data_IF_298545437727
#
_entry.id   IF_298545437727
#
_cell.length_a   1.000
_cell.length_b   1.000
_cell.length_c   1.000
_cell.angle_alpha   90.00
_cell.angle_beta   90.00
_cell.angle_gamma   90.00
#
_symmetry.space_group_name_H-M   'P 1'
#
loop_
_entity.id
_entity.type
_entity.pdbx_description
1 polymer ?
#
# COMPACT_ATOMS: atom_id res chain seq x y z
N UNK A 1 -29.42 19.81 -25.91
CA UNK A 1 -28.78 19.95 -27.06
C UNK A 1 -27.64 19.52 -26.77
N UNK A 2 -26.75 20.15 -25.56
CA UNK A 2 -25.43 20.04 -25.78
C UNK A 2 -24.93 18.34 -24.91
N UNK A 3 -25.64 18.01 -24.23
CA UNK A 3 -25.52 16.36 -23.88
C UNK A 3 -25.23 15.42 -25.32
N UNK A 4 -26.54 15.38 -26.27
CA UNK A 4 -26.20 14.60 -27.40
C UNK A 4 -25.21 15.26 -28.07
N UNK A 5 -24.35 15.93 -28.20
CA UNK A 5 -23.29 16.56 -28.66
C UNK A 5 -22.19 16.19 -27.77
N UNK A 6 -22.46 15.97 -26.74
CA UNK A 6 -20.86 15.79 -25.79
C UNK A 6 -20.79 13.94 -25.87
N UNK A 7 -22.19 13.59 -26.02
CA UNK A 7 -22.63 11.88 -26.20
C UNK A 7 -21.60 10.83 -28.06
N UNK A 8 -22.15 12.17 -28.40
CA UNK A 8 -21.37 11.95 -29.72
C UNK A 8 -19.88 12.36 -30.04
N UNK A 9 -19.13 13.44 -29.23
CA UNK A 9 -18.00 13.58 -29.28
C UNK A 9 -16.91 12.24 -28.45
N UNK A 10 -18.08 11.73 -27.34
CA UNK A 10 -17.45 10.95 -26.21
C UNK A 10 -17.37 9.65 -27.14
N UNK A 11 -18.16 9.21 -27.92
CA UNK A 11 -18.24 8.11 -28.66
C UNK A 11 -17.39 7.78 -29.87
N UNK A 12 -16.90 9.24 -30.37
CA UNK A 12 -16.23 9.43 -31.20
C UNK A 12 -14.23 9.48 -30.93
N UNK A 13 -14.44 9.72 -29.51
CA UNK A 13 -12.84 9.44 -29.01
C UNK A 13 -12.53 8.06 -28.69
N UNK A 14 -13.56 7.59 -28.31
CA UNK A 14 -13.70 5.92 -28.08
C UNK A 14 -13.27 5.07 -28.92
N UNK A 15 -14.07 5.86 -30.32
CA UNK A 15 -13.68 4.59 -31.20
C UNK A 15 -12.38 4.98 -31.95
N UNK A 16 -11.67 6.16 -31.80
CA UNK A 16 -10.27 6.46 -31.84
C UNK A 16 -9.35 5.90 -30.94
N UNK A 17 -9.46 5.88 -29.57
CA UNK A 17 -8.75 5.01 -28.82
C UNK A 17 -8.99 3.39 -29.23
N UNK A 18 -9.92 3.02 -29.33
CA UNK A 18 -10.22 1.57 -30.24
C UNK A 18 -9.37 1.25 -31.05
N UNK A 19 -8.83 2.34 -32.22
CA UNK A 19 -8.22 2.40 -33.10
C UNK A 19 -6.63 2.39 -33.49
N UNK A 20 -6.37 3.19 -32.33
CA UNK A 20 -4.95 3.38 -31.78
C UNK A 20 -4.67 1.89 -30.95
N UNK A 21 -5.12 1.12 -30.20
CA UNK A 21 -4.86 0.15 -29.71
C UNK A 21 -4.90 -0.75 -30.54
N UNK A 22 -5.64 -1.05 -31.56
CA UNK A 22 -5.21 -2.01 -32.72
C UNK A 22 -4.31 -1.77 -33.38
N UNK A 23 -3.72 -0.74 -33.49
CA UNK A 23 -2.34 -0.07 -34.34
C UNK A 23 -1.37 -0.55 -33.31
N UNK A 24 -1.55 -0.35 -32.40
CA UNK A 24 -0.25 -0.54 -31.39
C UNK A 24 0.04 -1.99 -31.44
N UNK A 25 -1.42 -2.49 -31.15
CA UNK A 25 -0.87 -4.67 -31.13
C UNK A 25 -0.50 -5.02 -32.59
N UNK A 26 -0.73 -4.54 -33.57
CA UNK A 26 -0.38 -4.66 -35.18
C UNK A 26 0.96 -4.19 -35.25
N UNK A 27 1.73 -3.08 -34.54
CA UNK A 27 2.84 -2.95 -34.13
C UNK A 27 4.15 -4.12 -33.57
N UNK A 28 3.31 -4.16 -32.55
CA UNK A 28 3.93 -5.10 -31.67
C UNK A 28 3.96 -6.34 -32.27
N UNK A 29 3.11 -7.03 -33.04
CA UNK A 29 3.16 -8.40 -34.09
C UNK A 29 4.33 -8.15 -35.35
N UNK A 30 4.30 -7.13 -35.82
CA UNK A 30 4.91 -7.24 -37.00
C UNK A 30 6.76 -7.27 -36.48
N UNK A 31 6.68 -8.50 -36.73
CA UNK A 31 8.45 -9.37 -36.69
C UNK A 31 9.27 -8.44 -37.91
N UNK A 32 9.11 -7.57 -38.97
CA UNK A 32 9.91 -7.28 -39.64
C UNK A 32 10.52 -6.00 -39.80
N UNK A 33 10.01 -5.32 -38.80
CA UNK A 33 10.41 -3.72 -38.29
C UNK A 33 11.61 -3.79 -37.06
N UNK A 34 12.39 -3.32 -37.62
CA UNK A 34 13.53 -2.84 -35.86
C UNK A 34 13.59 -2.57 -34.87
N UNK A 35 13.93 -2.86 -33.54
CA UNK A 35 13.54 -3.06 -32.61
C UNK A 35 13.38 -1.46 -32.04
N UNK A 36 14.28 -0.93 -32.27
CA UNK A 36 14.31 0.91 -32.57
C UNK A 36 13.43 1.23 -32.78
N UNK A 37 12.50 0.88 -34.15
CA UNK A 37 11.83 1.74 -35.01
C UNK A 37 10.33 1.62 -34.12
N UNK A 38 10.42 0.33 -33.55
CA UNK A 38 9.19 0.07 -32.90
C UNK A 38 8.87 0.61 -31.73
N UNK A 39 9.84 0.85 -30.54
CA UNK A 39 9.73 1.86 -29.66
C UNK A 39 9.67 3.13 -29.54
N UNK A 40 10.23 3.60 -30.89
CA UNK A 40 9.51 5.42 -31.11
C UNK A 40 8.04 5.55 -31.23
N UNK A 41 8.04 4.41 -32.47
CA UNK A 41 6.45 4.46 -32.90
C UNK A 41 5.66 4.04 -31.91
N UNK A 42 5.94 2.96 -30.82
CA UNK A 42 4.87 2.53 -29.99
C UNK A 42 4.75 3.82 -28.65
N UNK A 43 5.87 4.82 -28.10
CA UNK A 43 6.14 5.60 -27.72
C UNK A 43 4.64 6.84 -28.16
N UNK A 44 4.87 7.06 -29.28
CA UNK A 44 4.33 7.99 -29.64
C UNK A 44 2.79 8.00 -29.74
N UNK A 45 2.57 6.73 -29.91
CA UNK A 45 1.06 5.73 -29.93
C UNK A 45 0.37 5.92 -28.69
N UNK A 46 1.45 4.98 -27.51
CA UNK A 46 0.82 5.58 -26.11
C UNK A 46 0.70 6.70 -25.65
N UNK A 47 1.45 7.33 -25.91
CA UNK A 47 1.00 9.06 -25.26
C UNK A 47 -0.42 9.85 -26.38
N UNK A 48 -0.75 9.47 -27.44
CA UNK A 48 -1.70 9.55 -27.78
C UNK A 48 -2.76 9.26 -27.36
N UNK A 49 -2.61 8.00 -27.26
CA UNK A 49 -4.11 7.21 -26.28
C UNK A 49 -4.31 7.85 -25.01
N UNK A 50 -3.38 7.92 -24.09
CA UNK A 50 -3.55 8.95 -23.00
C UNK A 50 -4.39 10.23 -23.20
N UNK A 51 -3.64 10.88 -24.26
CA UNK A 51 -4.19 12.34 -24.47
C UNK A 51 -5.98 11.91 -24.39
N UNK A 52 -6.27 11.04 -25.77
CA UNK A 52 -7.58 10.70 -25.95
C UNK A 52 -8.36 10.13 -24.75
N UNK A 53 -7.63 9.23 -23.62
CA UNK A 53 -7.99 8.99 -22.17
C UNK A 53 -8.26 9.88 -21.30
N UNK A 54 -7.70 11.07 -21.32
CA UNK A 54 -8.38 12.08 -20.64
C UNK A 54 -9.06 13.11 -21.31
N UNK A 55 -9.03 13.32 -22.69
CA UNK A 55 -10.35 14.04 -23.68
C UNK A 55 -11.68 13.16 -22.96
N UNK A 56 -11.62 11.55 -23.33
CA UNK A 56 -12.68 11.20 -22.61
C UNK A 56 -13.26 11.17 -20.96
N UNK A 57 -12.62 11.54 -19.92
CA UNK A 57 -12.83 11.55 -18.46
C UNK A 57 -13.56 12.86 -18.67
N UNK A 58 -12.74 13.81 -19.61
CA UNK A 58 -13.39 15.34 -19.31
C UNK A 58 -14.61 15.24 -19.85
N UNK A 59 -15.20 15.04 -21.07
CA UNK A 59 -16.22 14.96 -21.56
C UNK A 59 -17.31 13.76 -20.52
N UNK A 60 -16.80 12.67 -20.21
CA UNK A 60 -17.86 11.74 -19.26
C UNK A 60 -18.08 13.14 -17.99
N UNK A 61 -16.91 13.58 -17.42
CA UNK A 61 -17.64 14.80 -16.72
C UNK A 61 -18.05 16.03 -16.53
N UNK A 62 -18.57 16.41 -18.08
CA UNK A 62 -19.37 17.44 -18.67
C UNK A 62 -20.65 16.55 -18.65
N UNK A 63 -20.87 15.24 -19.13
CA UNK A 63 -21.88 15.12 -19.14
C UNK A 63 -22.89 15.34 -18.12
N UNK A 64 -21.75 14.33 -16.95
CA UNK A 64 -22.51 14.01 -15.28
C UNK A 64 -22.89 16.19 -14.79
N UNK A 65 -22.22 16.61 -15.34
CA UNK A 65 -22.69 18.32 -14.93
C UNK A 65 -23.92 18.68 -15.62
N UNK A 66 -24.13 18.00 -17.02
CA UNK A 66 -25.65 18.45 -17.42
C UNK A 66 -27.06 17.49 -17.35
N UNK A 67 -26.46 16.35 -16.59
CA UNK A 67 -27.95 15.41 -16.59
C UNK A 67 -28.55 15.91 -15.18
N UNK A 68 -29.90 15.61 -15.02
CA UNK A 68 -30.71 15.83 -13.94
C UNK A 68 -30.42 14.53 -13.28
N UNK A 69 -30.55 14.62 -11.60
CA UNK A 69 -30.35 13.27 -10.75
C UNK A 69 -31.50 12.19 -11.20
N UNK A 70 -32.71 12.07 -12.04
CA UNK A 70 -33.10 11.30 -11.70
C UNK A 70 -33.01 10.12 -12.77
N UNK A 71 -32.00 10.96 -14.08
CA UNK A 71 -31.84 10.32 -15.31
C UNK A 71 -30.38 9.34 -15.17
N UNK A 72 -29.44 10.01 -14.21
CA UNK A 72 -28.48 9.82 -13.99
C UNK A 72 -28.12 8.02 -14.01
N UNK A 73 -29.14 7.60 -13.48
CA UNK A 73 -29.34 6.13 -13.20
C UNK A 73 -29.64 5.31 -14.75
N UNK A 74 -30.40 5.51 -15.32
CA UNK A 74 -30.24 5.20 -16.87
C UNK A 74 -29.71 5.46 -17.87
N UNK A 75 -28.61 6.58 -17.45
CA UNK A 75 -27.28 6.68 -17.72
C UNK A 75 -26.40 5.78 -17.48
N UNK A 76 -26.37 5.67 -16.07
CA UNK A 76 -25.05 4.65 -15.18
C UNK A 76 -25.94 3.30 -16.19
N UNK A 77 -27.56 2.57 -15.85
CA UNK A 77 -27.20 1.16 -16.64
C UNK A 77 -26.81 1.38 -18.30
N UNK A 78 -27.11 2.26 -19.30
CA UNK A 78 -26.61 1.95 -20.38
C UNK A 78 -25.34 2.58 -20.59
N UNK A 79 -24.43 2.76 -19.90
CA UNK A 79 -22.96 3.08 -19.38
C UNK A 79 -22.20 1.57 -19.45
N UNK A 80 -23.45 0.42 -18.86
CA UNK A 80 -22.34 -0.31 -18.08
C UNK A 80 -21.65 -1.29 -19.31
N UNK A 81 -22.51 -1.78 -20.33
CA UNK A 81 -21.67 -2.25 -21.63
C UNK A 81 -20.70 -1.00 -22.25
N UNK A 82 -20.50 -0.40 -21.89
CA UNK A 82 -19.32 0.78 -22.37
C UNK A 82 -18.12 1.03 -21.40
N UNK A 83 -18.47 0.68 -19.86
CA UNK A 83 -17.42 0.91 -19.14
C UNK A 83 -16.39 -0.57 -19.18
N UNK A 84 -17.43 -1.56 -19.34
CA UNK A 84 -16.29 -2.80 -19.95
C UNK A 84 -15.58 -2.22 -21.14
N UNK A 85 -15.94 -1.59 -22.33
CA UNK A 85 -14.65 -1.27 -23.32
C UNK A 85 -13.64 -0.21 -22.80
N UNK A 86 -13.84 0.42 -22.00
CA UNK A 86 -12.71 1.29 -20.88
C UNK A 86 -12.03 0.89 -20.31
N UNK A 87 -12.63 -0.79 -19.16
CA UNK A 87 -11.73 -1.14 -18.55
C UNK A 87 -11.09 -2.20 -19.66
N UNK A 88 -11.34 -2.71 -20.68
CA UNK A 88 -10.77 -3.34 -21.32
C UNK A 88 -9.74 -2.64 -22.11
N UNK A 89 -9.87 -1.57 -22.55
CA UNK A 89 -8.66 -0.43 -23.17
C UNK A 89 -7.61 -0.52 -21.89
N UNK A 90 -8.26 -0.01 -20.99
CA UNK A 90 -6.75 0.19 -20.11
C UNK A 90 -5.88 -1.36 -19.61
N UNK A 91 -6.85 -2.29 -19.23
CA UNK A 91 -6.04 -3.50 -19.25
C UNK A 91 -4.57 -4.00 -20.71
N UNK A 92 -5.39 -3.51 -21.84
CA UNK A 92 -5.17 -3.89 -23.20
C UNK A 92 -3.17 -2.66 -23.11
N UNK A 93 -3.84 -1.16 -22.32
CA UNK A 93 -2.57 -0.23 -22.29
C UNK A 93 -1.40 -1.02 -21.14
N UNK A 94 -2.11 -1.60 -20.13
CA UNK A 94 -1.48 -2.44 -19.15
C UNK A 94 -0.48 -3.31 -19.76
N UNK A 95 -0.68 -3.81 -20.63
CA UNK A 95 -0.35 -5.44 -21.03
C UNK A 95 0.89 -4.91 -22.70
N UNK A 96 0.51 -3.76 -22.94
CA UNK A 96 1.26 -3.17 -23.97
C UNK A 96 2.46 -2.62 -23.26
N UNK A 97 2.34 -1.72 -22.21
CA UNK A 97 3.36 -1.21 -21.44
C UNK A 97 4.23 -2.15 -20.71
N UNK A 98 4.13 -3.63 -20.22
CA UNK A 98 4.46 -4.78 -20.05
C UNK A 98 5.32 -5.45 -21.29
N UNK A 99 4.19 -5.39 -22.40
CA UNK A 99 5.09 -6.13 -23.05
C UNK A 99 6.21 -5.27 -24.31
N UNK A 100 6.29 -3.88 -24.31
CA UNK A 100 7.25 -3.15 -24.16
C UNK A 100 8.18 -3.28 -23.31
N UNK A 101 8.19 -3.35 -22.02
CA UNK A 101 9.24 -3.47 -20.89
C UNK A 101 9.57 -5.00 -21.53
N UNK A 102 9.12 -6.07 -21.53
CA UNK A 102 9.86 -7.49 -21.79
C UNK A 102 10.22 -6.65 -23.06
N UNK A 103 10.16 -6.00 -24.48
CA UNK A 103 11.11 -5.81 -25.55
C UNK A 103 12.27 -4.89 -25.20
N UNK A 104 12.37 -4.51 -23.97
CA UNK A 104 13.29 -3.51 -23.73
C UNK A 104 14.02 -4.45 -22.93
N UNK A 105 14.13 -5.22 -22.08
CA UNK A 105 15.27 -5.80 -21.79
C UNK A 105 16.65 -6.00 -22.16
N UNK A 106 17.60 -5.82 -22.22
CA UNK A 106 19.10 -6.18 -22.70
C UNK A 106 19.48 -7.61 -23.12
N UNK A 107 19.56 -7.62 -24.60
CA UNK A 107 19.73 -8.68 -24.95
C UNK A 107 20.76 -9.46 -24.89
N UNK A 108 21.17 -10.40 -24.05
CA UNK A 108 22.62 -10.94 -23.92
C UNK A 108 22.90 -11.96 -24.74
N UNK A 109 23.96 -11.42 -25.27
CA UNK A 109 24.38 -12.93 -26.30
C UNK A 109 25.24 -13.95 -25.10
N UNK A 110 24.81 -15.22 -25.73
CA UNK A 110 25.56 -16.41 -24.50
C UNK A 110 27.33 -16.27 -25.15
N UNK A 111 28.19 -16.04 -24.76
CA UNK A 111 29.08 -16.57 -24.65
C UNK A 111 29.99 -17.10 -23.82
N UNK A 112 30.95 -17.84 -23.76
CA UNK A 112 31.09 -18.94 -22.47
C UNK A 112 31.98 -18.32 -21.20
N UNK A 113 31.65 -19.31 -20.23
CA UNK A 113 32.01 -18.89 -18.72
C UNK A 113 33.47 -18.25 -18.60
N UNK A 114 33.57 -17.37 -18.05
CA UNK A 114 34.77 -16.98 -16.79
C UNK A 114 34.12 -16.46 -15.77
N UNK A 115 34.40 -16.87 -14.38
CA UNK A 115 33.59 -16.44 -12.78
C UNK A 115 34.65 -15.02 -12.52
N UNK A 116 33.69 -13.93 -13.18
CA UNK A 116 33.86 -12.38 -12.01
C UNK A 116 33.45 -12.32 -11.03
N UNK A 117 33.98 -11.54 -10.24
CA UNK A 117 33.68 -11.23 -8.69
C UNK A 117 32.73 -10.46 -8.43
N UNK A 118 30.90 -11.93 -7.84
CA UNK A 118 30.23 -11.44 -6.76
C UNK A 118 29.61 -9.95 -7.36
N UNK A 119 28.63 -10.00 -7.78
CA UNK A 119 27.36 -9.16 -7.27
C UNK A 119 27.33 -9.63 -5.51
N UNK A 120 27.26 -8.30 -5.01
CA UNK A 120 27.03 -8.21 -3.65
C UNK A 120 25.35 -9.50 -3.26
N UNK A 121 25.68 -10.66 -2.72
CA UNK A 121 24.93 -11.34 -2.53
C UNK A 121 23.86 -10.30 -0.72
N UNK A 122 23.69 -9.84 -1.52
CA UNK A 122 22.16 -9.45 -0.28
C UNK A 122 22.39 -10.70 0.50
N UNK A 123 22.41 -11.52 1.90
CA UNK A 123 21.47 -12.17 2.38
C UNK A 123 20.06 -12.23 1.94
N UNK A 124 19.71 -13.73 1.41
CA UNK A 124 18.53 -14.21 0.90
C UNK A 124 17.39 -13.31 1.89
N UNK A 125 16.55 -12.86 1.41
CA UNK A 125 15.82 -12.06 2.40
C UNK A 125 14.78 -13.58 2.64
N UNK A 126 14.80 -13.58 3.72
CA UNK A 126 14.03 -14.24 4.37
C UNK A 126 12.42 -13.77 3.85
N UNK A 127 11.71 -14.51 3.37
CA UNK A 127 10.23 -13.77 3.79
C UNK A 127 9.76 -13.93 4.80
N UNK A 128 8.99 -12.64 5.59
CA UNK A 128 8.33 -13.12 6.58
C UNK A 128 7.20 -13.77 6.74
N UNK A 129 6.83 -14.70 7.90
CA UNK A 129 6.10 -15.46 8.29
C UNK A 129 4.64 -15.21 8.12
N UNK A 130 3.33 -15.16 7.60
CA UNK A 130 2.17 -14.54 8.15
C UNK A 130 1.69 -15.80 8.88
N UNK A 131 0.88 -15.24 10.07
CA UNK A 131 -0.34 -15.82 10.97
C UNK A 131 -1.51 -15.90 11.01
N UNK A 132 -1.73 -15.11 10.23
CA UNK A 132 -3.28 -14.18 10.22
C UNK A 132 -3.84 -12.94 11.11
N UNK A 133 -2.50 -12.31 11.85
CA UNK A 133 -2.57 -10.99 12.08
C UNK A 133 -3.13 -9.62 11.29
N UNK A 134 -4.08 -9.10 11.78
CA UNK A 134 -4.49 -8.16 10.49
C UNK A 134 -3.55 -6.79 10.55
N UNK A 135 -2.96 -7.01 11.98
CA UNK A 135 -1.92 -5.55 11.71
C UNK A 135 -0.74 -5.64 10.95
N UNK A 136 -0.26 -6.99 10.85
CA UNK A 136 0.55 -7.06 9.48
C UNK A 136 0.61 -7.61 8.51
N UNK A 137 -0.68 -7.93 7.64
CA UNK A 137 -1.18 -8.13 6.90
C UNK A 137 -0.05 -7.15 5.65
N UNK A 138 -0.47 -5.55 6.06
CA UNK A 138 -0.07 -4.41 4.37
C UNK A 138 1.65 -5.04 4.34
N UNK A 139 2.56 -5.11 5.81
CA UNK A 139 3.96 -5.48 5.70
C UNK A 139 4.20 -6.72 4.91
N UNK A 140 3.01 -7.62 4.98
CA UNK A 140 3.34 -9.24 4.79
C UNK A 140 3.27 -8.74 2.92
N UNK A 141 2.40 -8.44 2.54
CA UNK A 141 1.72 -7.94 1.05
C UNK A 141 2.91 -7.14 0.25
N UNK A 142 3.22 -5.97 1.29
CA UNK A 142 4.33 -5.27 0.37
C UNK A 142 5.82 -6.25 0.19
N UNK A 143 5.75 -7.07 1.31
CA UNK A 143 7.31 -7.98 0.79
C UNK A 143 7.02 -8.41 -0.02
N UNK A 144 5.58 -9.65 0.25
CA UNK A 144 5.31 -10.32 -0.92
C UNK A 144 5.28 -10.07 -2.12
N UNK A 145 5.00 -8.73 -2.72
CA UNK A 145 4.63 -8.17 -3.63
C UNK A 145 5.88 -8.06 -4.18
N UNK A 146 6.91 -7.43 -3.47
CA UNK A 146 8.16 -7.13 -3.91
C UNK A 146 9.20 -8.20 -4.41
N UNK A 147 8.98 -9.09 -3.14
CA UNK A 147 9.92 -10.39 -3.24
C UNK A 147 9.35 -11.46 -4.36
N UNK A 148 8.09 -11.57 -4.41
CA UNK A 148 7.46 -12.94 -5.48
C UNK A 148 6.10 -12.47 -6.74
N UNK A 149 5.94 -11.02 -6.07
CA UNK A 149 4.85 -11.04 -7.41
C UNK A 149 5.49 -10.06 -8.61
N UNK A 150 6.60 -9.16 -8.38
CA UNK A 150 7.48 -9.16 -9.13
C UNK A 150 8.50 -9.83 -9.98
N UNK A 151 8.44 -11.09 -9.76
CA UNK A 151 9.72 -11.90 -10.34
C UNK A 151 8.61 -12.46 -11.60
N UNK A 152 9.09 -12.95 -12.26
CA UNK A 152 8.41 -13.87 -13.57
C UNK A 152 8.26 -14.92 -13.09
N UNK A 153 7.57 -15.12 -11.91
CA UNK A 153 6.99 -17.31 -11.78
C UNK A 153 6.11 -17.42 -12.40
N UNK A 154 5.98 -18.63 -12.31
CA UNK A 154 4.68 -19.48 -12.68
C UNK A 154 3.53 -19.44 -11.43
N UNK A 155 2.61 -18.90 -11.44
CA UNK A 155 1.68 -18.96 -10.26
C UNK A 155 1.39 -20.03 -9.63
N UNK A 156 1.19 -21.21 -10.39
CA UNK A 156 1.52 -22.86 -9.19
C UNK A 156 3.09 -22.54 -8.64
N UNK A 157 3.89 -22.05 -9.02
CA UNK A 157 5.34 -21.51 -7.97
C UNK A 157 4.92 -20.59 -7.26
N UNK A 158 4.32 -19.65 -7.72
CA UNK A 158 3.89 -18.26 -6.67
C UNK A 158 2.84 -19.08 -5.46
N UNK A 159 2.01 -19.53 -5.91
CA UNK A 159 1.05 -20.33 -4.87
C UNK A 159 1.57 -21.25 -4.01
N UNK A 160 2.66 -22.21 -4.20
CA UNK A 160 3.93 -22.93 -3.31
C UNK A 160 4.43 -21.86 -2.53
N UNK A 161 4.98 -20.68 -3.07
CA UNK A 161 5.57 -20.39 -1.94
C UNK A 161 4.82 -19.41 -0.93
N UNK A 162 3.80 -18.79 -1.39
CA UNK A 162 2.55 -18.36 -0.58
C UNK A 162 1.94 -19.33 0.73
N UNK A 163 2.26 -20.90 0.14
CA UNK A 163 1.82 -21.89 1.21
C UNK A 163 2.80 -21.61 2.04
N UNK A 164 3.89 -21.78 1.75
CA UNK A 164 5.13 -22.31 2.36
C UNK A 164 5.48 -20.93 3.66
N UNK A 165 5.22 -19.69 3.19
CA UNK A 165 5.17 -18.14 3.59
C UNK A 165 3.58 -17.90 5.18
N UNK A 166 3.02 -18.82 4.86
CA UNK A 166 1.52 -18.72 5.06
C UNK A 166 1.63 -19.78 6.92
N UNK A 167 0.97 -19.70 7.98
CA UNK A 167 0.92 -20.42 9.36
C UNK A 167 -0.36 -20.25 9.60
N UNK A 168 -0.73 -21.12 10.64
CA UNK A 168 -2.03 -20.42 11.12
C UNK A 168 -3.39 -20.79 10.47
N UNK A 169 -3.92 -19.73 11.04
CA UNK A 169 -4.89 -19.10 10.28
C UNK A 169 -5.35 -19.02 8.86
N UNK A 170 -3.98 -18.36 8.99
CA UNK A 170 -3.80 -17.54 7.24
C UNK A 170 -3.74 -19.08 6.26
N UNK A 171 -3.34 -20.02 6.77
CA UNK A 171 -2.64 -21.19 6.06
C UNK A 171 -4.07 -22.24 5.89
N UNK A 172 -4.64 -22.24 7.09
CA UNK A 172 -5.91 -22.90 7.47
C UNK A 172 -7.00 -22.18 6.29
N UNK A 173 -7.01 -20.94 6.08
CA UNK A 173 -8.20 -20.30 4.89
C UNK A 173 -8.10 -20.70 3.68
N UNK A 174 -7.02 -21.17 3.42
CA UNK A 174 -6.52 -21.70 2.07
C UNK A 174 -6.76 -23.87 1.47
N UNK A 175 -6.92 -23.87 2.49
CA UNK A 175 -7.18 -25.60 2.55
C UNK A 175 -8.15 -25.76 1.39
N UNK A 176 -7.80 -26.37 0.73
CA UNK A 176 -8.79 -27.60 -0.61
C UNK A 176 -8.33 -26.69 -1.91
N UNK A 177 -7.80 -25.74 -1.67
CA UNK A 177 -6.75 -25.02 -2.78
C UNK A 177 -5.87 -25.76 -3.55
N UNK A 178 -5.54 -26.41 -4.96
CA UNK A 178 -4.14 -27.18 -4.90
C UNK A 178 -3.40 -26.11 -5.77
N UNK A 179 -2.04 -26.67 -5.97
CA UNK A 179 -1.33 -25.32 -6.65
C UNK A 179 -1.46 -25.74 -8.33
N UNK A 180 -2.02 -24.53 -8.56
CA UNK A 180 -2.04 -24.07 -10.18
C UNK A 180 -2.11 -22.45 -10.37
N UNK A 181 -2.06 -22.56 -11.25
CA UNK A 181 -1.89 -20.75 -12.37
C UNK A 181 -3.20 -19.74 -11.50
N UNK A 182 -4.28 -20.55 -11.71
CA UNK A 182 -5.68 -20.05 -11.56
C UNK A 182 -6.11 -20.18 -9.70
N UNK A 183 -5.49 -21.26 -9.06
CA UNK A 183 -5.61 -20.81 -7.60
C UNK A 183 -4.51 -20.18 -7.06
N UNK A 184 -3.45 -19.40 -7.51
CA UNK A 184 -2.96 -18.24 -7.07
C UNK A 184 -3.62 -17.16 -6.79
N UNK A 185 -4.60 -16.59 -7.94
CA UNK A 185 -5.16 -15.50 -8.03
C UNK A 185 -6.29 -15.69 -6.87
N UNK A 186 -6.90 -16.53 -6.60
CA UNK A 186 -8.16 -16.88 -5.98
C UNK A 186 -7.87 -17.45 -4.08
N UNK A 187 -5.84 -17.62 -4.32
CA UNK A 187 -5.76 -17.33 -2.91
C UNK A 187 -5.55 -16.04 -2.01
N UNK A 188 -4.78 -15.46 -2.97
CA UNK A 188 -4.70 -14.05 -2.68
C UNK A 188 -6.36 -13.07 -2.73
N UNK A 189 -6.68 -13.58 -3.30
CA UNK A 189 -8.52 -13.06 -3.05
C UNK A 189 -8.84 -13.46 -1.68
N UNK A 190 -8.95 -14.43 -1.19
CA UNK A 190 -9.42 -14.74 0.14
C UNK A 190 -8.45 -14.55 0.93
N UNK A 191 -7.22 -14.37 0.54
CA UNK A 191 -6.37 -14.02 1.86
C UNK A 191 -6.98 -12.13 2.17
N UNK A 192 -6.66 -11.56 1.12
CA UNK A 192 -7.54 -10.21 0.73
C UNK A 192 -8.92 -9.99 1.39
N UNK A 193 -9.71 -10.59 0.79
CA UNK A 193 -11.19 -10.41 1.81
C UNK A 193 -11.11 -10.48 3.04
N UNK A 194 -10.16 -11.40 3.37
CA UNK A 194 -10.31 -12.12 5.26
C UNK A 194 -9.29 -10.63 6.15
N UNK A 195 -7.84 -10.52 5.61
CA UNK A 195 -7.46 -9.66 6.14
C UNK A 195 -7.35 -8.45 5.95
N UNK A 196 -7.97 -7.62 4.67
CA UNK A 196 -7.74 -6.47 3.82
C UNK A 196 -8.63 -5.57 4.62
N UNK A 197 -9.49 -5.97 5.28
CA UNK A 197 -10.91 -5.35 5.83
C UNK A 197 -10.80 -3.66 6.66
N UNK A 198 -10.36 -2.50 6.45
CA UNK A 198 -10.01 -1.25 6.56
C UNK A 198 -10.68 -1.15 8.13
N UNK A 199 -11.93 -1.55 8.45
CA UNK A 199 -12.97 -1.48 9.42
C UNK A 199 -12.35 -2.66 10.78
N UNK A 200 -11.86 -3.40 10.46
CA UNK A 200 -11.37 -4.70 11.42
C UNK A 200 -9.73 -4.50 11.27
N UNK A 201 -9.27 -3.44 10.47
CA UNK A 201 -7.80 -2.94 10.73
C UNK A 201 -7.69 -2.31 11.46
N UNK A 202 -8.65 -1.21 11.85
CA UNK A 202 -9.16 0.15 12.38
C UNK A 202 -9.28 -0.65 13.78
N UNK A 203 -10.46 -1.70 13.71
CA UNK A 203 -10.87 -2.34 15.15
C UNK A 203 -9.56 -2.68 16.14
N UNK A 204 -8.86 -3.41 15.33
CA UNK A 204 -7.32 -4.50 16.13
C UNK A 204 -6.39 -3.39 16.26
N UNK A 205 -6.35 -1.75 15.93
CA UNK A 205 -5.44 -0.84 16.57
C UNK A 205 -5.89 -0.31 17.88
N UNK A 206 -7.64 0.04 17.68
CA UNK A 206 -8.20 -0.25 19.06
C UNK A 206 -8.07 -0.58 19.83
N UNK A 207 -8.69 -2.24 19.57
CA UNK A 207 -7.94 -3.47 20.56
C UNK A 207 -6.70 -3.39 21.17
N UNK A 208 -5.42 -3.31 20.31
CA UNK A 208 -4.56 -2.73 20.65
C UNK A 208 -4.02 -1.80 21.65
N UNK A 209 -4.36 -0.82 21.35
CA UNK A 209 -4.23 0.89 21.88
C UNK A 209 -4.53 0.59 23.44
N UNK A 210 -6.61 -0.02 24.01
CA UNK A 210 -7.05 -0.47 24.93
C UNK A 210 -6.13 -1.45 25.81
N UNK A 211 -5.84 -2.58 25.09
CA UNK A 211 -5.12 -3.45 25.76
C UNK A 211 -3.33 -3.36 26.27
N UNK A 212 -3.00 -1.69 25.86
CA UNK A 212 -1.50 -2.02 26.28
C UNK A 212 -0.92 -1.67 27.38
N UNK A 213 -0.33 -2.41 28.06
CA UNK A 213 0.63 -2.98 29.27
C UNK A 213 0.48 -1.08 30.14
N UNK A 214 0.12 -1.08 31.77
CA UNK A 214 0.22 0.17 32.00
C UNK A 214 1.81 0.38 31.89
N UNK A 215 2.26 1.57 31.61
CA UNK A 215 3.41 2.56 31.88
C UNK A 215 3.48 2.98 33.36
N UNK A 216 4.81 1.75 34.00
CA UNK A 216 5.26 2.41 35.18
C UNK A 216 6.27 3.56 35.07
N UNK A 217 6.74 4.32 35.98
CA UNK A 217 7.59 4.53 35.83
C UNK A 217 9.12 4.75 35.43
N UNK A 218 9.49 3.48 35.26
CA UNK A 218 10.57 3.49 34.69
C UNK A 218 10.59 4.09 33.30
N UNK A 219 12.04 4.52 32.91
CA UNK A 219 11.98 5.03 31.42
C UNK A 219 11.66 3.89 29.96
N UNK A 220 12.49 2.35 30.24
CA UNK A 220 11.98 1.51 29.39
C UNK A 220 10.53 1.26 29.31
N UNK A 221 9.56 1.16 29.90
CA UNK A 221 8.35 1.03 30.09
C UNK A 221 7.74 2.32 29.36
N UNK A 222 8.07 3.41 29.80
CA UNK A 222 7.51 4.41 29.62
C UNK A 222 7.67 4.65 27.82
N UNK A 223 8.81 4.50 27.64
CA UNK A 223 9.29 4.22 25.91
C UNK A 223 8.77 3.03 25.24
N UNK A 224 8.32 1.94 25.98
CA UNK A 224 7.67 0.67 25.38
C UNK A 224 6.59 1.43 25.24
N UNK A 225 5.74 1.92 25.90
CA UNK A 225 4.49 2.40 26.07
C UNK A 225 4.29 3.52 24.98
N UNK A 226 5.12 4.63 24.69
CA UNK A 226 5.16 5.52 23.64
C UNK A 226 5.70 5.14 22.16
N UNK A 227 6.22 3.97 21.94
CA UNK A 227 6.52 3.21 20.47
C UNK A 227 5.45 2.58 20.37
N UNK A 228 4.88 2.02 20.88
CA UNK A 228 3.30 0.93 20.83
C UNK A 228 2.44 1.92 20.26
N UNK A 229 2.03 2.86 21.22
CA UNK A 229 1.03 4.38 20.80
C UNK A 229 1.39 5.00 19.32
N UNK A 230 3.06 5.27 19.24
CA UNK A 230 2.98 6.00 17.71
C UNK A 230 2.69 4.75 17.12
N UNK A 231 2.90 3.56 16.84
CA UNK A 231 3.12 2.47 15.77
C UNK A 231 1.36 2.36 15.49
N UNK A 232 0.56 2.48 16.15
CA UNK A 232 -0.92 2.39 15.97
C UNK A 232 -1.50 3.78 15.63
N UNK A 233 -0.88 4.77 16.13
CA UNK A 233 -1.41 6.27 15.71
C UNK A 233 -0.96 6.38 14.02
N UNK A 234 0.45 5.93 13.38
CA UNK A 234 0.76 5.81 12.47
C UNK A 234 -0.20 4.46 11.25
N UNK A 235 -0.27 3.68 11.99
CA UNK A 235 -1.48 2.57 11.55
C UNK A 235 -2.94 3.72 11.08
N UNK A 236 -3.43 4.40 11.75
CA UNK A 236 -4.66 5.06 11.86
C UNK A 236 -4.33 6.07 10.74
N UNK A 237 -3.46 6.83 10.44
CA UNK A 237 -2.92 8.22 9.59
C UNK A 237 -2.77 7.38 8.32
N UNK A 238 -2.49 5.71 8.18
CA UNK A 238 -1.82 4.99 6.94
C UNK A 238 -3.81 4.85 6.24
N UNK A 239 -5.05 4.79 6.99
CA UNK A 239 -6.20 3.97 6.97
C UNK A 239 -6.60 5.97 6.71
N UNK A 240 -5.89 7.05 6.40
CA UNK A 240 -6.83 8.09 6.26
C UNK A 240 -7.76 8.25 7.32
N UNK A 241 -7.62 7.65 8.58
CA UNK A 241 -8.43 8.25 9.71
C UNK A 241 -7.72 9.10 10.31
N UNK A 242 -8.56 10.56 10.97
CA UNK A 242 -7.53 11.81 11.02
C UNK A 242 -7.94 11.60 12.85
N UNK A 243 -6.61 12.24 13.73
CA UNK A 243 -7.00 12.20 15.10
C UNK A 243 -8.06 12.96 16.09
N UNK A 244 -9.02 13.57 15.25
CA UNK A 244 -9.57 14.46 15.36
C UNK A 244 -11.43 13.76 15.66
N UNK A 245 -11.24 12.03 14.97
CA UNK A 245 -12.21 11.52 15.04
C UNK A 245 -12.07 10.28 16.50
N UNK A 246 -10.95 10.47 16.84
CA UNK A 246 -10.33 9.28 18.06
C UNK A 246 -9.75 9.90 19.34
N UNK A 247 -9.29 11.17 19.29
CA UNK A 247 -8.10 11.62 20.04
C UNK A 247 -8.77 11.80 21.33
N UNK A 248 -9.64 12.62 21.43
CA UNK A 248 -10.27 12.74 22.63
C UNK A 248 -10.59 11.64 23.85
N UNK A 249 -11.32 10.50 22.73
CA UNK A 249 -11.81 9.46 24.05
C UNK A 249 -10.51 8.48 24.38
N UNK A 250 -9.19 8.30 23.51
CA UNK A 250 -7.97 7.87 23.19
C UNK A 250 -7.22 8.32 24.53
N UNK A 251 -7.68 10.06 24.41
CA UNK A 251 -6.51 10.63 25.85
C UNK A 251 -7.31 10.06 27.33
N UNK A 252 -8.48 9.56 27.20
CA UNK A 252 -8.77 9.18 28.47
C UNK A 252 -8.72 7.81 28.67
N UNK A 253 -8.56 6.99 27.82
CA UNK A 253 -8.11 5.69 28.43
C UNK A 253 -6.70 5.64 28.45
N UNK A 254 -5.82 6.19 27.80
CA UNK A 254 -4.49 6.34 27.54
C UNK A 254 -3.83 6.88 28.59
N UNK A 255 -4.47 8.09 29.22
CA UNK A 255 -3.84 8.44 30.91
C UNK A 255 -4.34 7.08 31.87
N UNK A 256 -5.55 6.98 31.67
CA UNK A 256 -5.50 5.55 32.33
C UNK A 256 -4.70 4.65 32.38
N UNK A 257 -3.69 4.19 31.59
CA UNK A 257 -2.53 3.20 31.58
C UNK A 257 -1.48 3.79 32.16
N UNK A 258 -1.35 5.17 31.79
CA UNK A 258 -0.24 5.81 32.71
C UNK A 258 -0.04 5.27 34.09
N UNK A 259 0.86 4.61 34.99
CA UNK A 259 1.10 5.13 36.27
C UNK A 259 0.57 5.92 37.10
N UNK A 260 -0.12 6.03 38.37
CA UNK A 260 0.14 7.36 38.68
C UNK A 260 1.05 8.53 39.38
N UNK A 261 2.13 7.43 39.30
CA UNK A 261 3.45 8.62 39.67
C UNK A 261 3.52 9.15 38.07
N UNK A 262 3.66 8.86 36.99
CA UNK A 262 3.94 9.05 35.77
C UNK A 262 2.68 10.32 35.35
N UNK A 263 1.38 10.23 35.57
CA UNK A 263 0.47 10.81 35.35
C UNK A 263 0.67 12.10 36.33
N UNK A 264 1.00 11.89 37.35
CA UNK A 264 1.48 13.42 38.33
C UNK A 264 2.60 14.31 38.14
N UNK A 265 3.37 13.63 37.18
CA UNK A 265 4.79 13.95 37.00
C UNK A 265 3.98 14.80 35.53
N UNK A 266 3.32 14.52 34.18
CA UNK A 266 2.70 14.81 33.14
C UNK A 266 1.96 16.40 33.82
N UNK A 267 0.92 15.94 34.55
CA UNK A 267 0.29 16.71 35.04
C UNK A 267 0.58 17.76 35.62
N UNK A 268 1.37 17.87 35.94
CA UNK A 268 2.68 19.31 37.24
C UNK A 268 2.81 20.15 35.77
N UNK A 269 3.28 19.67 34.98
CA UNK A 269 3.84 20.57 33.80
C UNK A 269 3.14 21.23 32.16
N UNK A 270 1.66 20.76 32.41
CA UNK A 270 0.50 21.03 31.55
C UNK A 270 -0.39 21.83 32.28
N UNK A 271 -0.65 21.19 34.04
CA UNK A 271 -1.78 22.10 34.78
C UNK A 271 -3.55 21.62 34.48
N UNK A 272 -4.24 22.12 34.72
CA UNK A 272 -5.42 21.23 34.54
C UNK A 272 -6.17 21.59 33.34
N UNK A 273 -5.97 20.63 32.14
CA UNK A 273 -6.36 21.21 30.70
C UNK A 273 -7.25 19.80 30.12
N UNK A 274 -8.00 20.42 29.33
CA UNK A 274 -8.42 19.11 28.83
C UNK A 274 -7.24 18.68 27.90
N UNK A 275 -6.24 17.46 27.85
CA UNK A 275 -5.61 17.21 27.13
C UNK A 275 -6.21 16.71 25.50
N UNK A 276 -5.13 17.08 24.45
CA UNK A 276 -5.37 16.29 23.53
C UNK A 276 -4.15 15.44 23.33
N UNK A 277 -4.56 14.48 21.95
CA UNK A 277 -3.64 13.98 22.15
C UNK A 277 -2.43 13.39 21.30
N UNK A 278 -2.28 14.76 20.82
CA UNK A 278 -0.92 15.54 20.66
C UNK A 278 0.12 16.09 21.88
N UNK A 279 -0.95 16.62 22.60
CA UNK A 279 -0.26 16.93 23.55
C UNK A 279 0.25 16.17 24.54
N UNK A 280 -0.48 14.95 24.67
CA UNK A 280 -0.12 13.68 25.71
C UNK A 280 1.36 12.95 25.03
N UNK A 281 0.99 12.86 23.69
CA UNK A 281 2.13 12.42 23.38
C UNK A 281 3.54 13.11 23.62
N UNK A 282 3.49 14.28 23.12
CA UNK A 282 4.36 15.63 23.45
C UNK A 282 4.83 15.72 24.58
N UNK A 283 4.20 15.25 25.71
CA UNK A 283 4.50 15.46 27.36
C UNK A 283 4.93 13.85 27.82
N UNK A 284 4.12 12.91 27.20
CA UNK A 284 5.14 11.59 27.26
C UNK A 284 6.70 12.07 26.90
N UNK A 285 7.09 12.03 25.44
CA UNK A 285 8.35 12.51 24.89
C UNK A 285 9.03 12.79 25.87
N UNK A 286 8.60 14.17 26.37
CA UNK A 286 9.54 15.09 26.98
C UNK A 286 10.26 14.47 28.41
N UNK A 287 9.19 13.85 28.82
CA UNK A 287 9.13 12.60 30.29
C UNK A 287 10.32 11.62 30.47
N UNK A 288 10.28 11.39 28.75
CA UNK A 288 11.13 10.21 28.38
C UNK A 288 12.55 11.27 28.53
N UNK A 289 13.19 11.82 27.97
CA UNK A 289 13.90 12.53 27.91
C UNK A 289 14.57 13.46 28.49
N UNK A 290 13.72 13.78 29.65
CA UNK A 290 13.83 14.33 31.25
C UNK A 290 14.72 13.40 31.90
N UNK A 291 13.72 11.98 31.83
CA UNK A 291 14.49 10.87 32.54
C UNK A 291 15.95 10.39 32.19
N UNK A 292 16.24 10.68 30.67
CA UNK A 292 17.84 10.33 30.05
C UNK A 292 18.48 11.10 30.53
N UNK A 293 18.63 12.72 30.60
CA UNK A 293 19.62 13.59 31.07
C UNK A 293 19.54 13.09 32.43
N UNK A 294 18.74 12.69 33.06
CA UNK A 294 18.99 12.45 34.70
C UNK A 294 19.77 11.17 35.31
N UNK A 295 19.61 10.57 34.01
CA UNK A 295 20.11 9.32 34.14
C UNK A 295 22.08 9.71 33.67
N UNK A 296 22.16 10.28 32.77
CA UNK A 296 23.05 10.62 32.35
C UNK A 296 24.10 11.56 33.29
N UNK A 297 23.66 12.64 34.24
CA UNK A 297 24.02 13.09 35.11
C UNK A 297 24.01 12.30 36.37
N UNK A 298 23.88 11.23 36.11
CA UNK A 298 24.12 9.94 37.60
C UNK A 298 25.88 9.21 37.39
N UNK A 299 26.27 9.06 35.91
CA UNK A 299 27.44 8.95 35.41
C UNK A 299 28.54 9.42 36.10
N UNK A 300 29.16 8.87 37.09
CA UNK A 300 30.57 9.06 38.08
C UNK A 300 31.52 9.81 36.78
N UNK A 301 32.08 11.30 37.18
CA UNK A 301 33.27 11.13 36.82
C UNK A 301 34.39 10.75 36.39
N UNK A 302 35.04 10.13 35.56
CA UNK A 302 36.36 9.38 35.40
C UNK A 302 37.49 10.14 36.79
N UNK A 303 37.67 9.09 37.79
CA UNK A 303 38.92 9.85 38.55
C UNK A 303 39.70 10.07 37.78
N UNK A 304 40.50 11.89 37.48
CA UNK A 304 41.68 12.38 37.07
C UNK A 304 42.77 11.29 37.58
N UNK A 305 43.39 10.60 37.55
CA UNK A 305 44.86 9.95 38.34
C UNK A 305 45.73 11.04 37.46
N UNK A 306 46.23 11.58 38.99
CA UNK A 306 47.17 12.61 38.88
C UNK A 306 48.61 12.01 38.71
N UNK A 307 49.50 12.32 37.91
CA UNK A 307 50.27 11.61 37.97
C UNK A 307 51.47 12.92 38.33
#
# INVERSE_FOLDING_TARGET
MAEARLTASRGGNRAAATRLINRINTIVADVATTRAQKIHELQNKIENLEEKMATIADIDRAIQDELDPEDVQTEIEAADTHNQTYRRLYISTENANANLAQATAPVVPAAPSTPGPSASMLPKLDLPTFKGDILQWSSFCDVFESEVDSKSYGGATKFNFLISKLEGEAKASLLGLTSSNDNYTKAKDILRLRYSQPRKVITAHYKALINLPVANATRSSLRAFADQLESHIRGFEALGTAPAFYGDLLVCLLIEKLAIDVRRTLTRHQGNADWTLDELRDAIAREIEVMEDTCELQLPRPALKQQ
#
